data_IF_796533328976
#
_entry.id   IF_796533328976
#
_cell.length_a   1.000
_cell.length_b   1.000
_cell.length_c   1.000
_cell.angle_alpha   90.00
_cell.angle_beta   90.00
_cell.angle_gamma   90.00
#
_symmetry.space_group_name_H-M   'P 1'
#
loop_
_entity.id
_entity.type
_entity.pdbx_description
1 polymer ?
#
# COMPACT_ATOMS: atom_id res chain seq x y z
N UNK A 1 4.55 -3.46 22.78
CA UNK A 1 4.95 -4.81 21.48
C UNK A 1 4.51 -4.36 20.42
N UNK A 2 4.62 -3.58 19.52
CA UNK A 2 4.24 -3.03 18.40
C UNK A 2 3.75 -4.25 16.93
N UNK A 3 2.91 -4.19 16.40
CA UNK A 3 2.84 -5.08 15.74
C UNK A 3 2.56 -4.29 14.14
N UNK A 4 3.60 -4.87 13.73
CA UNK A 4 3.80 -4.50 11.68
C UNK A 4 3.03 -5.16 11.06
N UNK A 5 1.94 -4.69 9.92
CA UNK A 5 1.40 -5.63 9.39
C UNK A 5 1.76 -4.98 8.21
N UNK A 6 2.34 -6.04 6.92
CA UNK A 6 2.99 -5.79 5.59
C UNK A 6 1.70 -6.58 4.85
N UNK A 7 0.90 -5.89 3.87
CA UNK A 7 -0.02 -6.41 2.64
C UNK A 7 0.68 -6.28 1.75
N UNK A 8 0.68 -7.61 0.96
CA UNK A 8 1.24 -7.48 -0.27
C UNK A 8 0.04 -7.99 -1.20
N UNK A 9 -0.47 -7.20 -2.10
CA UNK A 9 -1.54 -8.08 -2.87
C UNK A 9 -0.99 -8.75 -3.77
N UNK A 10 -2.04 -10.03 -3.91
CA UNK A 10 -1.33 -10.64 -5.15
C UNK A 10 -1.85 -10.85 -6.66
N UNK A 11 -0.67 -11.09 -7.43
CA UNK A 11 -1.00 -10.70 -9.08
C UNK A 11 -2.90 -10.44 -9.15
N UNK A 12 -2.97 -9.15 -9.65
CA UNK A 12 -4.28 -8.62 -10.43
C UNK A 12 -4.79 -7.49 -9.15
N UNK A 13 -4.52 -8.00 -7.87
CA UNK A 13 -4.70 -6.95 -6.82
C UNK A 13 -4.03 -6.02 -6.07
N UNK A 14 -4.75 -4.10 -6.02
CA UNK A 14 -4.07 -3.41 -5.69
C UNK A 14 -3.90 -3.12 -4.63
N UNK A 15 -3.61 -2.19 -4.10
CA UNK A 15 -3.39 -1.54 -2.91
C UNK A 15 -3.11 0.16 -3.06
N UNK A 16 -3.43 1.04 -2.45
CA UNK A 16 -3.06 2.25 -2.08
C UNK A 16 -3.82 2.70 -0.84
N UNK A 17 -2.69 4.11 -0.85
CA UNK A 17 -2.97 4.68 0.73
C UNK A 17 -3.76 5.82 0.30
N UNK A 18 -4.95 6.38 0.76
CA UNK A 18 -5.36 7.49 0.62
C UNK A 18 -5.89 8.27 1.74
N UNK A 19 -6.18 9.48 1.32
CA UNK A 19 -6.43 10.77 2.60
C UNK A 19 -8.44 10.75 2.42
N UNK A 20 -8.67 10.10 3.11
CA UNK A 20 -10.76 10.62 2.38
C UNK A 20 -11.01 11.72 3.33
N UNK A 21 -10.24 12.26 4.52
CA UNK A 21 -10.83 13.35 5.69
C UNK A 21 -9.57 13.82 5.78
N UNK A 22 -9.12 15.30 5.93
CA UNK A 22 -8.02 15.40 6.59
C UNK A 22 -7.36 15.00 7.78
N UNK A 23 -6.31 14.75 7.67
CA UNK A 23 -5.86 13.91 8.80
C UNK A 23 -6.24 12.46 8.81
N UNK A 24 -7.07 11.69 8.31
CA UNK A 24 -7.03 10.42 8.26
C UNK A 24 -6.38 9.69 6.94
N UNK A 25 -5.76 8.82 7.59
CA UNK A 25 -5.21 8.06 6.37
C UNK A 25 -6.00 6.38 6.31
N UNK A 26 -5.59 6.03 5.06
CA UNK A 26 -6.77 4.63 5.26
C UNK A 26 -6.33 4.21 3.43
N UNK A 27 -5.65 3.00 4.03
CA UNK A 27 -5.35 2.06 3.27
C UNK A 27 -6.38 1.51 2.73
N UNK A 28 -6.58 1.12 1.19
CA UNK A 28 -7.33 0.21 0.30
C UNK A 28 -6.66 -0.91 -0.02
N UNK A 29 -7.50 -1.91 -0.04
CA UNK A 29 -6.30 -3.08 -0.69
C UNK A 29 -7.22 -3.90 -1.61
N UNK A 30 -7.34 -4.44 -2.51
CA UNK A 30 -8.26 -5.43 -2.98
C UNK A 30 -8.14 -5.39 -4.76
N UNK A 31 -9.73 -5.71 -5.02
CA UNK A 31 -9.90 -6.20 -6.83
C UNK A 31 -11.16 -6.05 -6.33
N UNK A 32 -12.15 -6.42 -7.75
CA UNK A 32 -12.91 -5.85 -8.30
C UNK A 32 -13.80 -7.11 -7.43
N UNK A 33 -13.30 -8.56 -7.00
CA UNK A 33 -14.18 -9.60 -6.27
C UNK A 33 -13.92 -9.13 -4.95
N UNK A 34 -13.14 -8.39 -3.98
CA UNK A 34 -12.94 -8.05 -2.59
C UNK A 34 -11.93 -7.17 -2.46
N UNK A 35 -12.37 -6.64 -1.46
CA UNK A 35 -11.65 -5.17 -0.82
C UNK A 35 -11.73 -5.01 0.38
N UNK A 36 -10.76 -4.72 0.75
CA UNK A 36 -10.47 -4.66 2.62
C UNK A 36 -9.88 -3.24 2.62
N UNK A 37 -10.30 -2.74 3.68
CA UNK A 37 -9.94 -0.91 4.01
C UNK A 37 -9.85 -1.22 5.78
N UNK A 38 -8.09 -0.61 5.95
CA UNK A 38 -7.53 -0.25 7.10
C UNK A 38 -7.76 1.28 7.23
N UNK A 39 -8.17 1.50 8.42
CA UNK A 39 -8.90 3.26 8.66
C UNK A 39 -7.27 3.12 9.94
N UNK A 40 -6.25 4.35 9.67
CA UNK A 40 -5.67 4.77 10.86
C UNK A 40 -6.30 6.08 11.29
N UNK A 41 -6.62 6.06 12.37
CA UNK A 41 -7.30 7.15 13.27
C UNK A 41 -5.94 8.67 13.41
N UNK A 42 -6.35 9.79 13.33
CA UNK A 42 -5.93 11.05 12.84
C UNK A 42 -4.48 11.06 13.80
N UNK A 43 -4.68 10.56 15.58
CA UNK A 43 -3.60 11.00 16.24
C UNK A 43 -2.58 9.73 16.29
N UNK A 44 -3.33 8.14 15.43
CA UNK A 44 -2.34 7.10 15.16
C UNK A 44 -1.03 7.79 14.33
N UNK A 45 -1.88 8.32 12.87
CA UNK A 45 -1.08 8.70 12.01
C UNK A 45 0.13 9.56 12.09
N UNK A 46 -0.45 10.74 12.86
CA UNK A 46 0.05 11.68 13.16
C UNK A 46 1.42 11.40 13.77
N UNK A 47 1.45 10.01 15.10
CA UNK A 47 2.30 9.77 15.85
C UNK A 47 3.18 9.15 14.95
N UNK A 48 2.71 7.80 13.99
CA UNK A 48 3.38 7.55 13.23
C UNK A 48 4.56 8.00 12.50
N UNK A 49 4.10 9.15 11.92
CA UNK A 49 4.75 9.95 10.73
C UNK A 49 5.93 11.05 11.98
N UNK A 50 5.43 11.70 12.77
CA UNK A 50 6.57 11.89 13.95
C UNK A 50 8.01 11.01 14.51
N UNK A 51 7.24 9.74 14.84
CA UNK A 51 8.58 8.55 14.29
C UNK A 51 8.81 8.58 13.99
N UNK A 52 8.47 8.55 12.18
CA UNK A 52 9.25 8.46 11.33
C UNK A 52 9.53 6.70 11.03
N UNK A 53 7.75 6.46 11.17
CA UNK A 53 6.87 4.51 11.29
C UNK A 53 6.77 4.54 9.91
N UNK A 54 6.02 5.38 9.06
CA UNK A 54 5.46 5.71 7.71
C UNK A 54 6.45 5.19 6.79
N UNK A 55 6.62 3.66 5.83
CA UNK A 55 7.42 3.46 4.88
C UNK A 55 6.37 2.98 3.68
N UNK A 56 6.22 3.33 2.74
CA UNK A 56 6.02 2.84 1.16
C UNK A 56 6.94 2.44 0.59
N UNK A 57 6.60 1.33 0.02
CA UNK A 57 7.81 0.70 -1.56
C UNK A 57 6.95 0.93 -2.15
N UNK A 58 8.04 1.46 -3.22
CA UNK A 58 7.38 1.69 -4.50
C UNK A 58 6.74 -0.12 -5.53
N UNK A 59 6.15 -0.20 -6.12
CA UNK A 59 5.17 -1.24 -6.84
C UNK A 59 6.30 -1.49 -7.65
N UNK A 60 7.06 -2.32 -7.46
CA UNK A 60 8.17 -2.99 -8.78
C UNK A 60 7.09 -3.46 -9.63
N UNK A 61 6.68 -2.97 -11.21
CA UNK A 61 6.71 -3.49 -12.10
C UNK A 61 7.31 -4.01 -13.16
N UNK A 62 8.13 -5.16 -12.20
CA UNK A 62 9.34 -6.45 -12.76
C UNK A 62 8.62 -7.29 -13.66
N UNK A 63 8.07 -7.00 -14.90
CA UNK A 63 7.66 -7.46 -16.20
C UNK A 63 8.52 -7.12 -17.22
N UNK A 64 9.45 -6.83 -17.56
CA UNK A 64 10.19 -6.03 -18.82
C UNK A 64 10.23 -7.72 -19.54
N UNK A 65 9.41 -8.01 -20.45
CA UNK A 65 9.33 -9.00 -21.89
C UNK A 65 10.97 -8.84 -22.20
N UNK A 66 12.10 -9.11 -22.49
CA UNK A 66 13.09 -8.90 -23.15
C UNK A 66 12.68 -9.73 -24.53
N UNK A 67 12.07 -8.80 -25.38
CA UNK A 67 11.91 -9.18 -27.30
C UNK A 67 13.48 -9.54 -27.79
N UNK A 68 13.94 -10.42 -27.43
CA UNK A 68 14.93 -10.96 -28.30
C UNK A 68 15.13 -11.14 -29.93
N UNK A 69 15.58 -9.99 -30.57
CA UNK A 69 15.43 -9.83 -31.80
C UNK A 69 16.48 -11.10 -32.56
N UNK A 70 15.86 -11.99 -33.23
CA UNK A 70 16.94 -13.13 -33.80
C UNK A 70 16.67 -12.56 -35.05
N UNK A 71 18.43 -12.74 -35.59
CA UNK A 71 19.19 -12.01 -36.88
C UNK A 71 18.01 -12.88 -38.33
#
# INVERSE_FOLDING_TARGET
MSIHVVIQPAAGYGAEVVSPSPGIRQLIAGGEDATFVIQVPVEFGDWCETQNRSRSFPFDSADGHRSNETE
#
